data_IF_366327308421
#
_entry.id   IF_366327308421
#
_cell.length_a   1.000
_cell.length_b   1.000
_cell.length_c   1.000
_cell.angle_alpha   90.00
_cell.angle_beta   90.00
_cell.angle_gamma   90.00
#
_symmetry.space_group_name_H-M   'P 1'
#
loop_
_entity.id
_entity.type
_entity.pdbx_description
1 polymer ?
#
# COMPACT_ATOMS: atom_id res chain seq x y z
N UNK A 1 53.76 -22.46 51.55
CA UNK A 1 53.97 -21.14 51.35
C UNK A 1 52.98 -21.29 50.11
N UNK A 2 51.66 -20.27 50.09
CA UNK A 2 50.60 -20.82 48.85
C UNK A 2 51.04 -19.94 48.01
N UNK A 3 50.64 -20.90 46.88
CA UNK A 3 50.36 -20.16 45.00
C UNK A 3 48.74 -19.37 45.40
N UNK A 4 48.62 -18.20 45.05
CA UNK A 4 47.59 -17.21 45.04
C UNK A 4 47.55 -17.26 43.18
N UNK A 5 46.43 -18.19 42.84
CA UNK A 5 45.93 -17.73 41.39
C UNK A 5 45.38 -16.73 41.51
N UNK A 6 45.40 -15.72 41.23
CA UNK A 6 44.45 -14.45 40.33
C UNK A 6 43.61 -14.82 38.97
N UNK A 7 42.35 -14.79 39.07
CA UNK A 7 41.32 -15.56 38.14
C UNK A 7 41.15 -13.58 37.65
N UNK A 8 41.14 -13.81 36.41
CA UNK A 8 40.94 -12.46 35.89
C UNK A 8 39.39 -12.93 35.56
N UNK A 9 38.21 -12.35 36.34
CA UNK A 9 37.09 -12.02 35.68
C UNK A 9 36.83 -11.19 34.46
N UNK A 10 37.10 -11.77 33.16
CA UNK A 10 36.61 -11.03 31.85
C UNK A 10 34.93 -10.97 31.78
N UNK A 11 34.69 -9.97 32.48
CA UNK A 11 33.13 -9.32 32.07
C UNK A 11 32.94 -9.33 30.72
N UNK A 12 32.32 -10.50 30.16
CA UNK A 12 31.54 -10.14 29.16
C UNK A 12 30.63 -9.81 28.92
N UNK A 13 30.50 -8.15 28.81
CA UNK A 13 29.23 -7.25 28.15
C UNK A 13 28.67 -8.12 26.87
N UNK A 14 27.28 -8.28 27.39
CA UNK A 14 26.83 -8.81 26.33
C UNK A 14 25.52 -7.26 25.07
N UNK A 15 26.20 -7.37 24.36
CA UNK A 15 25.41 -5.88 23.84
C UNK A 15 24.39 -6.32 24.03
N UNK A 16 23.67 -5.77 24.76
CA UNK A 16 22.63 -4.82 25.06
C UNK A 16 21.84 -4.69 23.72
N UNK A 17 20.90 -5.51 22.94
CA UNK A 17 20.25 -4.93 21.73
C UNK A 17 19.02 -3.98 22.52
N UNK A 18 19.34 -2.71 22.40
CA UNK A 18 18.43 -1.38 22.39
C UNK A 18 17.43 -2.02 21.29
N UNK A 19 16.35 -1.60 21.62
CA UNK A 19 14.80 -1.98 21.58
C UNK A 19 15.12 -0.93 20.78
N UNK A 20 14.54 -1.31 19.23
CA UNK A 20 14.53 -0.64 18.26
C UNK A 20 13.06 0.93 18.50
N UNK A 21 13.60 1.96 18.83
CA UNK A 21 12.85 3.08 19.34
C UNK A 21 11.50 2.68 18.21
N UNK A 22 10.37 2.59 19.13
CA UNK A 22 9.19 2.81 18.02
C UNK A 22 9.19 3.65 17.28
N UNK A 23 9.08 3.75 16.09
CA UNK A 23 8.44 5.08 15.07
C UNK A 23 7.22 5.51 15.18
N UNK A 24 7.05 7.25 15.57
CA UNK A 24 5.98 7.70 16.17
C UNK A 24 5.07 7.72 14.97
N UNK A 25 4.54 6.89 14.29
CA UNK A 25 3.57 6.88 13.66
C UNK A 25 1.92 7.50 14.02
N UNK A 26 1.35 8.27 12.82
CA UNK A 26 0.44 9.28 13.65
C UNK A 26 -0.96 8.83 12.84
N UNK A 27 -2.36 7.98 13.12
CA UNK A 27 -3.16 8.33 11.94
C UNK A 27 -3.95 9.17 12.37
N UNK A 28 -3.93 10.50 11.72
CA UNK A 28 -4.30 11.81 11.85
C UNK A 28 -5.51 11.57 10.96
N UNK A 29 -6.37 11.12 10.45
CA UNK A 29 -7.82 10.43 10.44
C UNK A 29 -7.90 8.98 10.56
N UNK A 30 -9.42 8.91 10.95
CA UNK A 30 -10.17 7.30 11.15
C UNK A 30 -10.26 6.30 9.92
N UNK A 31 -10.50 4.99 10.04
CA UNK A 31 -9.97 4.04 8.91
C UNK A 31 -11.50 4.62 7.85
N UNK A 32 -12.53 5.17 7.98
CA UNK A 32 -13.56 5.66 6.94
C UNK A 32 -12.95 6.36 5.79
N UNK A 33 -12.33 7.55 6.76
CA UNK A 33 -12.07 8.79 6.35
C UNK A 33 -10.52 8.56 5.77
N UNK A 34 -9.81 7.57 5.50
CA UNK A 34 -9.05 6.96 4.91
C UNK A 34 -9.03 6.44 3.96
N UNK A 35 -10.11 5.49 4.38
CA UNK A 35 -10.46 4.90 3.11
C UNK A 35 -11.22 6.07 2.00
N UNK A 36 -12.38 6.79 2.42
CA UNK A 36 -12.80 7.34 1.23
C UNK A 36 -11.99 8.79 0.53
N UNK A 37 -10.89 9.44 1.57
CA UNK A 37 -9.90 10.16 1.18
C UNK A 37 -8.86 10.16 0.57
N UNK A 38 -8.26 9.05 0.89
CA UNK A 38 -6.73 8.54 0.58
C UNK A 38 -7.05 7.55 -0.40
N UNK A 39 -7.36 6.48 -0.37
CA UNK A 39 -7.35 5.13 -0.78
C UNK A 39 -8.27 5.09 -2.03
N UNK A 40 -9.47 5.27 -1.74
CA UNK A 40 -10.56 5.75 -2.90
C UNK A 40 -9.81 6.63 -4.25
N UNK A 41 -9.44 7.27 -3.90
CA UNK A 41 -9.18 8.66 -4.83
C UNK A 41 -7.99 7.80 -5.86
N UNK A 42 -7.05 7.48 -4.78
CA UNK A 42 -6.14 6.71 -5.85
C UNK A 42 -6.31 6.09 -6.14
N UNK A 43 -7.23 4.62 -5.79
CA UNK A 43 -7.72 3.36 -6.79
C UNK A 43 -8.41 3.93 -7.75
N UNK A 44 -9.31 5.31 -8.09
CA UNK A 44 -9.83 5.20 -8.79
C UNK A 44 -9.61 5.74 -10.07
N UNK A 45 -8.24 6.41 -9.72
CA UNK A 45 -7.01 6.66 -10.76
C UNK A 45 -7.15 5.49 -12.06
N UNK A 46 -6.47 4.27 -11.30
CA UNK A 46 -6.51 2.72 -12.03
C UNK A 46 -7.85 2.52 -12.45
N UNK A 47 -8.84 2.35 -11.62
CA UNK A 47 -10.05 2.24 -12.26
C UNK A 47 -10.20 2.88 -13.62
N UNK A 48 -10.39 4.28 -13.53
CA UNK A 48 -10.88 5.09 -14.40
C UNK A 48 -9.91 5.02 -15.79
N UNK A 49 -8.80 4.88 -15.79
CA UNK A 49 -7.87 4.31 -16.75
C UNK A 49 -8.54 2.60 -18.18
N UNK A 50 -9.51 2.25 -16.97
CA UNK A 50 -9.98 1.32 -17.69
C UNK A 50 -11.54 1.28 -18.58
N UNK A 51 -11.64 2.45 -18.14
CA UNK A 51 -12.90 3.04 -17.85
C UNK A 51 -14.00 3.85 -19.75
N UNK A 52 -15.08 3.33 -19.69
CA UNK A 52 -15.63 4.46 -20.17
C UNK A 52 -16.54 4.76 -19.57
N UNK A 53 -17.59 6.13 -20.42
CA UNK A 53 -18.22 6.45 -19.94
C UNK A 53 -19.41 6.80 -20.72
N UNK A 54 -20.87 6.57 -20.49
CA UNK A 54 -22.11 6.89 -21.52
C UNK A 54 -22.69 7.94 -21.15
N UNK A 55 -23.09 9.07 -21.82
CA UNK A 55 -23.73 10.31 -22.17
C UNK A 55 -24.47 10.41 -23.04
N UNK A 56 -24.93 11.60 -23.00
CA UNK A 56 -26.02 11.75 -24.01
C UNK A 56 -25.67 12.33 -25.70
N UNK A 57 -23.73 12.38 -25.46
CA UNK A 57 -23.55 11.96 -27.24
C UNK A 57 -22.79 10.61 -27.28
N UNK A 58 -22.93 9.72 -26.44
CA UNK A 58 -22.47 8.57 -26.89
C UNK A 58 -21.13 7.82 -25.75
N UNK A 59 -20.66 6.68 -26.07
CA UNK A 59 -19.74 6.03 -25.35
C UNK A 59 -18.33 6.74 -25.47
N UNK A 60 -17.55 7.26 -24.36
CA UNK A 60 -16.50 8.05 -24.40
C UNK A 60 -15.48 6.80 -23.24
N UNK A 61 -14.54 6.78 -24.18
CA UNK A 61 -13.40 6.09 -23.65
C UNK A 61 -12.89 7.09 -23.16
N UNK A 62 -11.79 6.58 -21.43
CA UNK A 62 -11.21 7.46 -20.73
C UNK A 62 -9.81 6.83 -20.58
N UNK A 63 -9.37 5.93 -21.32
CA UNK A 63 -8.23 5.13 -21.70
C UNK A 63 -7.30 6.35 -21.48
N UNK A 64 -6.13 7.01 -21.01
CA UNK A 64 -5.21 7.55 -21.23
C UNK A 64 -4.15 7.79 -22.98
N UNK A 65 -4.40 8.99 -23.94
CA UNK A 65 -4.29 9.27 -24.66
C UNK A 65 -3.31 9.90 -24.59
N UNK A 66 -2.70 10.93 -23.41
CA UNK A 66 -1.55 12.03 -23.39
C UNK A 66 -0.50 11.45 -22.70
N UNK A 67 0.83 12.06 -22.73
CA UNK A 67 1.45 11.78 -21.52
C UNK A 67 1.17 12.40 -20.03
N UNK A 68 -0.10 13.47 -20.52
CA UNK A 68 -0.18 13.99 -19.05
C UNK A 68 -1.24 13.13 -18.58
N UNK A 69 -2.15 12.82 -19.35
CA UNK A 69 -2.81 11.43 -19.18
C UNK A 69 -2.26 10.27 -18.19
N UNK A 70 -1.40 9.96 -19.22
CA UNK A 70 -0.35 9.00 -17.98
C UNK A 70 -0.03 9.24 -17.23
N UNK A 71 0.71 10.82 -16.81
CA UNK A 71 1.36 10.94 -15.30
C UNK A 71 0.10 11.20 -14.58
N UNK A 72 -0.81 11.19 -14.85
CA UNK A 72 -2.24 11.21 -13.43
C UNK A 72 -1.93 9.84 -13.28
N UNK A 73 -1.97 8.53 -14.03
CA UNK A 73 -2.22 7.00 -13.60
C UNK A 73 -1.03 6.79 -12.89
N UNK A 74 0.03 7.20 -13.43
CA UNK A 74 1.86 7.26 -12.47
C UNK A 74 1.53 7.91 -11.12
N UNK A 75 1.08 9.10 -10.68
CA UNK A 75 0.87 9.67 -10.02
C UNK A 75 -0.29 8.93 -8.61
N UNK A 76 -1.37 8.57 -9.44
CA UNK A 76 -2.81 7.96 -8.57
C UNK A 76 -2.07 6.57 -8.19
N UNK A 77 -1.48 5.67 -9.46
CA UNK A 77 -0.98 4.48 -8.57
C UNK A 77 0.47 4.33 -7.78
N UNK A 78 1.26 5.18 -8.16
CA UNK A 78 2.32 5.19 -6.78
C UNK A 78 1.63 5.85 -5.62
N UNK A 79 0.90 6.62 -5.80
CA UNK A 79 -0.16 7.07 -4.03
C UNK A 79 -0.57 5.87 -3.57
N UNK A 80 -1.22 5.00 -4.62
CA UNK A 80 -1.83 3.85 -3.92
C UNK A 80 -0.96 2.87 -3.39
N UNK A 81 0.09 2.54 -4.26
CA UNK A 81 1.32 2.05 -3.76
C UNK A 81 1.75 1.90 -1.87
N UNK A 82 2.42 3.59 -2.11
CA UNK A 82 2.73 3.75 -0.90
C UNK A 82 1.43 3.88 0.67
N UNK A 83 0.47 4.33 -0.29
CA UNK A 83 -0.95 4.44 0.82
C UNK A 83 -1.35 3.30 1.56
N UNK A 84 -0.51 2.59 1.16
CA UNK A 84 -0.75 0.93 1.87
C UNK A 84 -0.13 0.53 2.81
N UNK A 85 1.42 1.12 2.80
CA UNK A 85 1.85 1.13 4.11
C UNK A 85 0.65 2.06 5.48
N UNK A 86 0.23 2.87 5.21
CA UNK A 86 -0.68 3.54 5.94
C UNK A 86 -1.92 3.20 7.04
N UNK A 87 -2.11 1.50 5.89
CA UNK A 87 -3.08 0.78 6.37
C UNK A 87 -2.10 -0.32 7.46
N UNK A 88 -0.95 -0.53 7.49
CA UNK A 88 -0.31 -0.82 8.27
C UNK A 88 0.41 -0.96 8.98
N UNK A 89 0.47 0.84 10.13
CA UNK A 89 0.83 1.44 11.08
C UNK A 89 0.03 0.83 12.25
N UNK A 90 0.57 0.79 13.22
CA UNK A 90 0.37 -0.01 14.57
C UNK A 90 -1.29 0.69 14.55
N UNK A 91 -1.46 1.51 14.44
CA UNK A 91 -2.58 2.51 14.69
C UNK A 91 -4.36 1.60 13.72
N UNK A 92 -3.92 0.72 13.22
CA UNK A 92 -5.00 0.82 11.84
C UNK A 92 -4.48 -0.33 11.47
N UNK A 93 -3.85 -1.34 11.45
CA UNK A 93 -3.00 -2.85 10.98
C UNK A 93 -4.44 -3.44 12.54
N UNK A 94 -5.16 -4.54 11.80
CA UNK A 94 -6.05 -5.55 13.15
C UNK A 94 -5.12 -6.59 13.24
N UNK A 95 -4.90 -7.35 12.27
CA UNK A 95 -4.36 -8.49 12.40
C UNK A 95 -3.30 -9.04 11.10
N UNK A 96 -2.70 -10.34 11.41
CA UNK A 96 -1.93 -10.57 10.23
C UNK A 96 -2.36 -10.87 8.54
N UNK A 97 -4.04 -10.96 9.04
CA UNK A 97 -4.66 -10.99 7.58
C UNK A 97 -4.79 -9.71 7.35
N UNK A 98 -5.04 -8.50 7.52
CA UNK A 98 -5.07 -7.15 7.09
C UNK A 98 -3.54 -7.11 6.41
N UNK A 99 -2.74 -7.23 7.18
CA UNK A 99 -1.28 -6.52 6.89
C UNK A 99 -1.18 -7.67 5.39
N UNK A 100 -1.33 -8.94 5.38
CA UNK A 100 -1.47 -9.59 3.74
C UNK A 100 -2.26 -8.67 3.07
N UNK A 101 -3.42 -8.41 3.13
CA UNK A 101 -4.51 -8.04 1.89
C UNK A 101 -3.74 -6.74 1.84
N UNK A 102 -3.40 -5.34 3.21
CA UNK A 102 -2.48 -4.35 2.32
C UNK A 102 -1.53 -4.60 1.61
N UNK A 103 -0.47 -5.72 1.97
CA UNK A 103 0.20 -6.07 0.85
C UNK A 103 0.11 -6.69 -0.28
N UNK A 104 -1.40 -7.27 -0.63
CA UNK A 104 -1.43 -7.84 -2.10
C UNK A 104 -1.48 -7.07 -2.91
N UNK A 105 -2.43 -5.77 -2.18
CA UNK A 105 -2.91 -4.21 -2.56
C UNK A 105 -1.70 -3.45 -3.20
N UNK A 106 -0.58 -2.92 -2.44
CA UNK A 106 0.61 -2.59 -2.44
C UNK A 106 1.14 -2.99 -3.96
N UNK A 107 0.98 -4.24 -3.59
CA UNK A 107 1.80 -5.27 -4.98
C UNK A 107 0.98 -5.06 -6.02
N UNK A 108 0.01 -5.13 -6.23
CA UNK A 108 -0.81 -4.72 -7.04
C UNK A 108 -0.59 -3.19 -7.99
N UNK A 109 -0.85 -2.44 -6.87
CA UNK A 109 -0.82 -0.79 -7.32
C UNK A 109 0.94 -0.41 -7.83
N UNK A 110 1.82 -1.07 -7.07
CA UNK A 110 3.05 -1.13 -7.56
C UNK A 110 3.19 -1.53 -9.13
N UNK A 111 2.83 -2.60 -9.59
CA UNK A 111 2.27 -3.11 -10.80
C UNK A 111 1.89 -1.83 -12.00
N UNK A 112 0.98 -1.52 -11.48
CA UNK A 112 -0.03 -0.45 -11.97
C UNK A 112 0.86 0.58 -12.44
N UNK A 113 1.49 0.86 -10.97
CA UNK A 113 2.62 2.48 -11.40
C UNK A 113 3.44 2.23 -12.45
N UNK A 114 4.27 0.64 -12.46
CA UNK A 114 5.55 0.14 -13.43
C UNK A 114 4.79 0.06 -14.57
N UNK A 115 3.24 -0.20 -14.66
CA UNK A 115 2.66 -0.27 -16.25
C UNK A 115 2.84 1.15 -16.94
N UNK A 116 1.90 2.05 -16.14
CA UNK A 116 1.65 3.72 -16.41
C UNK A 116 3.09 3.86 -16.95
N UNK A 117 3.94 4.07 -16.07
CA UNK A 117 5.28 4.17 -16.44
C UNK A 117 6.00 3.72 -17.85
N UNK A 118 5.40 3.09 -18.26
CA UNK A 118 5.61 2.28 -19.44
C UNK A 118 4.73 2.47 -20.54
N UNK A 119 3.48 3.12 -20.61
CA UNK A 119 2.25 3.41 -21.01
C UNK A 119 1.75 1.82 -21.43
N UNK A 120 1.66 1.40 -20.56
CA UNK A 120 1.75 -0.11 -20.55
C UNK A 120 -0.28 -0.41 -20.44
N UNK A 121 -1.28 0.15 -21.31
CA UNK A 121 -2.33 -0.11 -20.58
C UNK A 121 -2.90 -1.60 -20.20
N UNK A 122 -2.70 -2.31 -20.74
CA UNK A 122 -2.98 -3.86 -20.62
C UNK A 122 -2.41 -3.84 -19.14
N UNK A 123 -1.31 -3.98 -18.87
CA UNK A 123 -1.08 -4.00 -17.73
C UNK A 123 -1.80 -3.20 -16.06
N UNK A 124 -2.38 -1.80 -17.04
CA UNK A 124 -2.87 -1.26 -15.77
C UNK A 124 -4.67 -2.00 -15.58
N UNK A 125 -5.01 -2.00 -16.88
CA UNK A 125 -6.32 -2.62 -16.93
C UNK A 125 -6.23 -4.30 -16.39
N UNK A 126 -5.41 -5.17 -16.41
CA UNK A 126 -5.14 -6.04 -15.67
C UNK A 126 -4.86 -5.87 -13.94
N UNK A 127 -4.74 -4.48 -13.57
CA UNK A 127 -4.39 -4.21 -12.30
C UNK A 127 -5.85 -4.02 -11.79
N UNK A 128 -6.74 -3.15 -12.31
CA UNK A 128 -8.02 -2.78 -12.66
C UNK A 128 -8.90 -3.70 -11.87
N UNK A 129 -8.94 -4.72 -12.77
CA UNK A 129 -9.71 -6.18 -11.99
C UNK A 129 -9.49 -6.72 -10.94
N UNK A 130 -7.86 -6.58 -10.67
CA UNK A 130 -7.63 -7.40 -9.35
C UNK A 130 -7.49 -6.76 -8.04
N UNK A 131 -7.83 -5.19 -8.39
CA UNK A 131 -8.25 -4.33 -7.32
C UNK A 131 -9.57 -4.58 -6.47
N UNK A 132 -10.48 -4.80 -7.84
CA UNK A 132 -11.80 -4.72 -7.13
C UNK A 132 -12.13 -6.59 -6.30
N UNK A 133 -11.24 -7.07 -6.66
CA UNK A 133 -11.06 -8.52 -5.72
C UNK A 133 -10.46 -8.16 -4.90
N UNK A 134 -9.31 -7.83 -4.35
CA UNK A 134 -8.51 -7.58 -3.42
C UNK A 134 -9.19 -6.40 -2.17
N UNK A 135 -9.83 -5.61 -2.19
CA UNK A 135 -10.57 -4.55 -2.20
C UNK A 135 -12.10 -5.42 -1.12
N UNK A 136 -12.50 -5.86 -2.23
CA UNK A 136 -13.83 -6.76 -1.48
C UNK A 136 -13.86 -7.21 -0.83
N UNK A 137 -12.61 -8.12 -0.85
CA UNK A 137 -11.90 -9.64 -0.19
C UNK A 137 -11.58 -9.61 0.93
N UNK A 138 -10.84 -7.86 1.62
CA UNK A 138 -10.55 -7.39 2.66
C UNK A 138 -12.00 -6.36 2.79
N UNK A 139 -12.73 -6.23 2.52
CA UNK A 139 -14.16 -5.43 2.80
C UNK A 139 -14.99 -6.43 3.50
N UNK A 140 -15.32 -7.96 2.79
CA UNK A 140 -16.09 -8.97 3.35
C UNK A 140 -15.55 -9.22 4.46
N UNK A 141 -13.76 -10.10 4.58
CA UNK A 141 -13.62 -10.46 6.12
C UNK A 141 -13.49 -9.78 7.06
N UNK A 142 -13.56 -8.31 7.10
CA UNK A 142 -13.90 -7.19 8.34
C UNK A 142 -15.17 -7.11 8.22
N UNK A 143 -16.38 -7.11 7.49
CA UNK A 143 -17.43 -6.79 7.69
C UNK A 143 -18.01 -5.31 7.03
N UNK A 144 -17.56 -4.62 6.05
CA UNK A 144 -17.76 -3.49 5.78
C UNK A 144 -17.96 -3.41 4.60
N UNK A 145 -18.15 -3.67 3.97
CA UNK A 145 -19.42 -3.78 2.63
C UNK A 145 -20.37 -3.09 2.89
#
# INVERSE_FOLDING_TARGET
>A
MALVATALAAAAGSPQQGEARAVPFQAHVDMKTFMEHVLTPAATIIWRANGSIIDATGEHDLSPKTNEDWEQVVSGAATLAEATNALMIPQRALDHDWIKYAQELATAAAKAYRGAERHDLKAVSEVSDQLDEICSACHRHYGVE
#
